data_IF_938628147479
#
_entry.id   IF_938628147479
#
_cell.length_a   1.000
_cell.length_b   1.000
_cell.length_c   1.000
_cell.angle_alpha   90.00
_cell.angle_beta   90.00
_cell.angle_gamma   90.00
#
_symmetry.space_group_name_H-M   'P 1'
#
loop_
_entity.id
_entity.type
_entity.pdbx_description
1 polymer ?
#
# COMPACT_ATOMS: atom_id res chain seq x y z
N UNK A 1 -35.64 -6.15 10.85
CA UNK A 1 -35.41 -4.71 10.87
C UNK A 1 -34.70 -4.64 12.16
N UNK A 2 -34.52 -4.42 13.31
CA UNK A 2 -33.92 -4.03 14.31
C UNK A 2 -32.46 -4.72 14.39
N UNK A 3 -32.07 -6.24 13.66
CA UNK A 3 -30.72 -7.01 13.58
C UNK A 3 -30.25 -6.42 13.23
N UNK A 4 -30.65 -5.82 11.61
CA UNK A 4 -29.73 -4.77 10.60
C UNK A 4 -29.29 -3.86 11.38
N UNK A 5 -29.80 -2.98 11.77
CA UNK A 5 -29.73 -1.96 12.43
C UNK A 5 -28.36 -1.94 13.37
N UNK A 6 -28.82 -3.14 14.35
CA UNK A 6 -27.56 -3.04 15.71
C UNK A 6 -26.36 -3.85 14.43
N UNK A 7 -26.00 -4.77 13.35
CA UNK A 7 -24.82 -4.95 13.24
C UNK A 7 -24.26 -3.99 12.24
N UNK A 8 -25.02 -2.96 11.77
CA UNK A 8 -24.66 -1.43 11.35
C UNK A 8 -24.03 -0.78 12.41
N UNK A 9 -24.52 -0.30 13.38
CA UNK A 9 -23.81 0.31 14.37
C UNK A 9 -22.72 -0.33 14.95
N UNK A 10 -22.77 -1.55 15.49
CA UNK A 10 -22.00 -2.58 15.60
C UNK A 10 -20.19 -2.11 14.48
N UNK A 11 -20.64 -2.35 13.47
CA UNK A 11 -19.70 -2.00 12.30
C UNK A 11 -19.28 -1.04 12.63
N UNK A 12 -19.94 0.18 12.32
CA UNK A 12 -19.75 1.68 12.57
C UNK A 12 -18.55 1.61 13.60
N UNK A 13 -18.86 1.24 14.75
CA UNK A 13 -18.21 1.34 15.79
C UNK A 13 -17.10 0.63 15.85
N UNK A 14 -16.57 -0.41 15.69
CA UNK A 14 -15.52 -1.04 15.18
C UNK A 14 -14.53 -0.33 14.19
N UNK A 15 -15.07 0.18 13.24
CA UNK A 15 -14.31 1.08 12.08
C UNK A 15 -13.81 1.84 12.76
N UNK A 16 -14.94 2.70 13.65
CA UNK A 16 -14.29 4.02 14.43
C UNK A 16 -12.71 3.34 15.28
N UNK A 17 -13.24 2.46 15.88
CA UNK A 17 -11.90 2.07 17.24
C UNK A 17 -10.87 1.51 16.09
N UNK A 18 -10.76 0.99 15.41
CA UNK A 18 -9.50 0.51 13.78
C UNK A 18 -9.10 1.71 13.61
N UNK A 19 -9.51 2.37 13.25
CA UNK A 19 -8.60 4.05 12.64
C UNK A 19 -8.45 5.08 14.11
N UNK A 20 -9.16 5.07 15.38
CA UNK A 20 -8.07 5.07 16.14
C UNK A 20 -6.83 4.81 16.44
N UNK A 21 -7.09 3.38 16.20
CA UNK A 21 -5.76 2.51 16.90
C UNK A 21 -4.60 3.21 15.74
N UNK A 22 -4.99 2.89 14.37
CA UNK A 22 -4.05 3.26 13.55
C UNK A 22 -3.51 4.26 13.55
N UNK A 23 -4.26 5.39 14.08
CA UNK A 23 -3.82 6.81 14.01
C UNK A 23 -3.34 7.07 15.15
N UNK A 24 -2.87 6.55 16.13
CA UNK A 24 -2.07 7.14 17.50
C UNK A 24 -1.05 5.80 16.76
N UNK A 25 -0.63 4.95 16.36
CA UNK A 25 0.48 4.35 15.83
C UNK A 25 1.51 4.91 15.57
N UNK A 26 2.82 5.80 16.22
CA UNK A 26 3.88 6.36 16.14
C UNK A 26 5.46 5.61 15.38
N UNK A 27 5.72 5.85 14.74
CA UNK A 27 7.49 5.54 14.61
C UNK A 27 7.68 6.04 15.33
N UNK A 28 9.36 5.42 16.18
CA UNK A 28 9.82 5.89 17.41
C UNK A 28 11.05 6.78 16.57
N UNK A 29 11.81 7.46 17.58
CA UNK A 29 12.51 8.61 17.23
C UNK A 29 13.47 8.18 15.99
N UNK A 30 14.02 6.97 16.75
CA UNK A 30 15.26 6.72 15.82
C UNK A 30 15.02 6.21 14.65
N UNK A 31 15.88 5.98 13.85
CA UNK A 31 16.32 5.92 12.12
C UNK A 31 15.02 4.35 12.44
N UNK A 32 14.18 4.42 11.40
CA UNK A 32 13.81 2.68 11.31
C UNK A 32 14.13 2.33 9.67
N UNK A 33 13.65 1.29 9.40
CA UNK A 33 14.02 -0.04 8.03
C UNK A 33 12.83 1.21 7.41
N UNK A 34 11.52 1.75 7.60
CA UNK A 34 10.62 2.49 6.81
C UNK A 34 11.51 4.12 6.08
N UNK A 35 12.71 4.83 7.06
CA UNK A 35 13.29 5.66 6.62
C UNK A 35 14.14 5.23 5.42
N UNK A 36 15.20 4.10 5.71
CA UNK A 36 16.12 3.41 5.04
C UNK A 36 15.43 3.07 3.87
N UNK A 37 14.39 2.03 4.00
CA UNK A 37 13.95 2.17 2.62
C UNK A 37 13.51 3.28 1.33
N UNK A 38 12.95 4.69 2.37
CA UNK A 38 12.52 5.43 1.71
C UNK A 38 13.76 6.69 1.15
N UNK A 39 15.03 6.58 1.91
CA UNK A 39 15.91 6.46 1.29
C UNK A 39 16.97 6.32 0.11
N UNK A 40 16.72 4.66 0.42
CA UNK A 40 17.05 3.62 -0.77
C UNK A 40 16.63 4.24 -2.37
N UNK A 41 15.42 4.39 -2.33
CA UNK A 41 14.77 4.64 -3.67
C UNK A 41 14.53 6.14 -4.26
N UNK A 42 13.91 6.03 -5.42
CA UNK A 42 13.99 7.50 -6.04
C UNK A 42 12.85 7.97 -6.62
N UNK A 43 12.71 9.08 -6.87
CA UNK A 43 11.46 9.86 -7.67
C UNK A 43 11.05 8.88 -8.84
N UNK A 44 11.75 7.93 -9.00
CA UNK A 44 11.22 7.26 -10.27
C UNK A 44 10.62 5.78 -9.83
N UNK A 45 10.86 5.51 -8.78
CA UNK A 45 10.34 3.98 -7.95
C UNK A 45 9.13 4.84 -7.16
N UNK A 46 8.23 3.63 -6.89
CA UNK A 46 6.65 3.51 -6.22
C UNK A 46 6.71 2.77 -4.99
N UNK A 47 6.14 2.95 -4.15
CA UNK A 47 6.26 2.09 -2.94
C UNK A 47 4.54 1.54 -3.20
N UNK A 48 3.86 0.85 -2.79
CA UNK A 48 2.81 0.10 -2.88
C UNK A 48 2.57 -0.59 -1.71
N UNK A 49 1.48 0.25 -0.71
CA UNK A 49 1.17 -0.20 0.77
C UNK A 49 -0.06 -0.80 0.57
N UNK A 50 -0.13 -1.80 1.69
CA UNK A 50 -2.04 -2.39 2.08
C UNK A 50 -1.76 -1.76 3.32
N UNK A 51 -1.15 -1.49 4.12
CA UNK A 51 -1.39 -0.98 5.80
C UNK A 51 -2.09 0.44 5.72
N UNK A 52 -3.14 0.05 6.87
CA UNK A 52 -4.13 1.43 7.11
C UNK A 52 -2.87 2.49 8.37
N UNK A 53 -2.00 1.80 8.61
CA UNK A 53 -0.90 2.66 9.61
C UNK A 53 -0.99 4.22 8.89
N UNK A 54 0.07 4.79 9.82
CA UNK A 54 0.66 6.60 8.81
C UNK A 54 2.22 5.73 9.12
N UNK A 55 2.41 5.02 9.39
CA UNK A 55 4.42 4.87 9.37
C UNK A 55 5.14 5.14 8.41
N UNK A 56 5.00 4.76 7.36
CA UNK A 56 5.20 5.12 6.20
C UNK A 56 5.18 6.44 5.79
N UNK A 57 4.12 7.10 6.08
CA UNK A 57 3.82 8.56 5.88
C UNK A 57 4.99 9.04 7.18
N UNK A 58 4.98 9.16 7.86
CA UNK A 58 5.46 9.52 9.17
C UNK A 58 7.23 9.24 8.63
N UNK A 59 7.78 8.20 8.18
CA UNK A 59 8.83 8.08 7.66
C UNK A 59 9.44 9.18 6.48
N UNK A 60 8.40 8.62 5.73
CA UNK A 60 8.10 10.09 4.39
C UNK A 60 8.31 11.33 4.85
N UNK A 61 7.49 11.85 5.73
CA UNK A 61 8.06 13.36 6.07
C UNK A 61 9.07 13.29 7.06
N UNK A 62 9.70 12.72 7.74
CA UNK A 62 10.76 13.09 8.59
C UNK A 62 12.48 12.64 7.45
N UNK A 63 11.86 11.91 6.00
CA UNK A 63 12.73 11.78 5.41
C UNK A 63 12.86 12.94 4.30
N UNK A 64 11.92 13.49 3.94
CA UNK A 64 11.66 14.85 3.57
C UNK A 64 12.30 16.17 4.23
N UNK A 65 13.22 15.99 5.25
CA UNK A 65 13.57 16.60 5.64
C UNK A 65 15.23 16.64 4.71
N UNK A 66 15.67 15.49 4.49
CA UNK A 66 16.75 15.31 4.12
C UNK A 66 17.11 15.99 2.47
N UNK A 67 16.20 14.64 1.91
CA UNK A 67 15.93 14.86 0.81
C UNK A 67 14.75 15.23 -0.06
N UNK A 68 15.00 15.60 -1.71
CA UNK A 68 14.01 15.47 -1.96
C UNK A 68 13.64 14.31 -3.43
N UNK A 69 14.10 13.44 -3.18
CA UNK A 69 14.62 12.26 -4.26
C UNK A 69 13.53 11.48 -3.57
N UNK A 70 12.30 11.20 -3.56
CA UNK A 70 11.95 10.13 -2.73
C UNK A 70 10.84 9.59 -3.99
N UNK A 71 10.86 8.34 -3.33
CA UNK A 71 9.61 7.23 -4.26
C UNK A 71 8.48 7.89 -4.43
N UNK A 72 7.59 7.76 -5.22
CA UNK A 72 5.65 7.67 -4.58
C UNK A 72 5.48 6.80 -3.73
N UNK A 73 4.44 7.01 -2.90
CA UNK A 73 3.48 5.98 -2.10
C UNK A 73 1.88 6.02 -2.35
N UNK A 74 1.89 5.03 -2.27
CA UNK A 74 0.21 4.30 -2.95
C UNK A 74 -0.34 3.43 -2.00
N UNK A 75 -1.33 3.80 -1.56
CA UNK A 75 -2.46 3.30 -0.42
C UNK A 75 -3.47 2.36 -0.74
N UNK A 76 -3.21 1.02 -1.34
CA UNK A 76 -4.53 0.19 -2.24
C UNK A 76 -5.66 0.65 -1.21
N UNK A 77 -5.49 -0.05 0.01
CA UNK A 77 -6.66 -0.10 1.02
C UNK A 77 -6.78 0.98 2.12
N UNK A 78 -6.22 2.12 1.42
CA UNK A 78 -6.68 3.75 2.04
C UNK A 78 -5.04 3.37 3.52
N UNK A 79 -5.35 4.81 4.08
CA UNK A 79 -4.26 5.22 5.17
C UNK A 79 -5.27 6.14 6.02
N UNK A 80 -4.89 5.88 7.54
CA UNK A 80 -5.38 6.58 8.55
C UNK A 80 -4.76 8.04 8.41
N UNK A 81 -3.54 8.09 7.70
CA UNK A 81 -2.47 9.54 7.72
C UNK A 81 -3.18 10.53 6.46
N UNK A 82 -3.65 9.43 5.33
CA UNK A 82 -4.48 10.10 4.00
C UNK A 82 -5.30 11.34 4.25
N UNK A 83 -5.52 12.13 3.13
CA UNK A 83 -6.54 12.64 3.12
C UNK A 83 -6.60 13.32 1.39
N UNK A 84 -8.26 13.55 1.33
CA UNK A 84 -8.51 13.87 0.04
C UNK A 84 -9.40 15.78 0.08
N UNK A 85 -9.00 15.96 -0.65
CA UNK A 85 -9.77 17.32 -1.12
C UNK A 85 -11.02 16.45 -2.27
N UNK A 86 -12.05 16.80 -1.60
CA UNK A 86 -13.24 16.08 -2.75
C UNK A 86 -13.60 17.40 -3.68
N UNK A 87 -13.34 18.06 -3.71
CA UNK A 87 -14.04 19.89 -4.72
C UNK A 87 -13.00 19.71 -5.58
N UNK A 88 -11.25 19.29 -5.14
CA UNK A 88 -10.29 19.75 -5.67
C UNK A 88 -9.87 18.46 -6.53
N UNK A 89 -10.18 17.23 -5.67
CA UNK A 89 -9.58 15.97 -6.42
C UNK A 89 -7.94 15.96 -5.93
N UNK A 90 -7.58 16.79 -5.28
CA UNK A 90 -6.25 16.45 -4.43
C UNK A 90 -6.14 15.70 -3.59
N UNK A 91 -5.04 15.39 -3.00
CA UNK A 91 -4.85 14.46 -2.17
C UNK A 91 -3.38 14.70 -1.29
N UNK A 92 -3.20 14.59 -0.07
CA UNK A 92 -2.25 15.30 1.10
C UNK A 92 -2.26 14.46 2.54
N UNK A 93 -1.90 15.56 3.14
CA UNK A 93 -2.22 14.17 4.80
C UNK A 93 -3.46 14.93 5.38
N UNK A 94 -3.78 13.67 6.01
CA UNK A 94 -5.38 14.64 6.80
C UNK A 94 -4.99 15.94 7.67
N UNK A 95 -4.08 15.58 8.38
CA UNK A 95 -4.01 17.09 9.39
C UNK A 95 -3.83 18.51 8.54
N UNK A 96 -3.78 18.39 7.25
CA UNK A 96 -3.13 19.52 6.37
C UNK A 96 -4.36 20.28 5.58
N UNK A 97 -3.95 21.18 4.96
CA UNK A 97 -5.73 22.24 3.93
C UNK A 97 -4.99 21.51 2.70
N UNK A 98 -5.96 21.54 1.71
CA UNK A 98 -5.85 21.75 0.23
C UNK A 98 -4.93 22.93 -0.05
N UNK A 99 -4.06 22.87 -1.10
CA UNK A 99 -3.76 23.94 -1.30
C UNK A 99 -4.20 24.62 -2.54
N UNK A 100 -5.05 24.21 -3.11
CA UNK A 100 -6.07 24.93 -4.25
C UNK A 100 -6.84 25.41 -3.79
N UNK A 101 -7.82 25.61 -2.32
CA UNK A 101 -9.39 25.82 -2.17
C UNK A 101 -8.61 25.94 -0.50
N UNK A 102 -8.13 25.65 0.59
CA UNK A 102 -7.51 26.07 1.80
C UNK A 102 -8.73 25.34 2.46
N UNK A 103 -9.33 24.04 2.36
CA UNK A 103 -10.42 23.59 3.19
C UNK A 103 -9.07 22.16 3.24
N UNK A 104 -10.06 21.68 4.57
CA UNK A 104 -9.12 20.79 5.23
C UNK A 104 -9.56 19.24 4.35
N UNK A 105 -7.89 18.56 4.37
CA UNK A 105 -8.03 17.31 3.52
C UNK A 105 -9.44 16.40 4.64
N UNK A 106 -10.51 15.53 4.00
CA UNK A 106 -11.14 14.51 4.10
C UNK A 106 -10.71 13.29 4.44
N UNK A 107 -10.31 12.58 5.53
CA UNK A 107 -9.96 10.91 5.75
C UNK A 107 -10.51 10.06 4.56
N UNK A 108 -9.32 9.86 4.20
CA UNK A 108 -9.84 8.29 2.91
C UNK A 108 -10.59 7.20 3.46
N UNK A 109 -11.31 6.50 3.00
CA UNK A 109 -11.96 5.16 3.11
C UNK A 109 -10.66 3.93 3.65
N UNK A 110 -11.03 3.19 4.70
CA UNK A 110 -10.46 2.22 4.72
C UNK A 110 -10.91 1.07 4.37
N UNK A 111 -10.31 0.11 3.54
CA UNK A 111 -10.85 -0.71 3.11
C UNK A 111 -10.92 -2.07 3.97
N UNK A 112 -11.33 -2.87 4.36
CA UNK A 112 -11.40 -3.89 5.23
C UNK A 112 -11.40 -4.83 4.86
N UNK A 113 -11.26 -6.23 5.67
CA UNK A 113 -10.82 -7.58 5.23
C UNK A 113 -12.25 -8.04 5.02
N UNK A 114 -13.16 -7.79 4.21
CA UNK A 114 -14.47 -8.30 3.61
C UNK A 114 -14.47 -9.02 2.39
N UNK A 115 -14.82 -10.05 2.04
CA UNK A 115 -15.34 -11.43 1.20
C UNK A 115 -15.23 -10.72 -0.22
N UNK A 116 -15.58 -9.48 -0.23
CA UNK A 116 -15.99 -9.14 -1.43
C UNK A 116 -15.69 -6.96 -1.21
N UNK A 117 -14.24 -7.21 -1.65
CA UNK A 117 -13.99 -5.32 -1.72
C UNK A 117 -14.20 -4.34 -2.60
N UNK A 118 -15.42 -3.55 -2.81
CA UNK A 118 -15.16 -2.77 -3.88
C UNK A 118 -14.06 -1.53 -3.83
N UNK A 119 -13.09 -1.89 -5.09
CA UNK A 119 -12.43 -1.01 -5.35
C UNK A 119 -12.71 0.06 -6.19
N UNK A 120 -13.80 0.00 -6.54
CA UNK A 120 -14.30 1.34 -7.41
C UNK A 120 -15.26 2.29 -7.32
N UNK A 121 -16.06 1.81 -5.55
CA UNK A 121 -17.01 2.77 -5.06
C UNK A 121 -16.36 3.78 -4.61
N UNK A 122 -15.21 4.28 -4.54
CA UNK A 122 -14.40 5.49 -4.25
C UNK A 122 -13.35 5.86 -5.10
N UNK A 123 -13.34 6.83 -5.09
CA UNK A 123 -12.53 7.71 -6.07
C UNK A 123 -10.96 7.98 -6.14
N UNK A 124 -10.43 7.85 -4.74
CA UNK A 124 -9.08 8.14 -3.51
C UNK A 124 -8.97 6.22 -4.35
N UNK A 125 -9.20 5.39 -4.04
CA UNK A 125 -8.74 4.04 -3.36
C UNK A 125 -9.01 3.61 -5.46
N UNK A 126 -9.62 3.98 -6.40
CA UNK A 126 -9.50 3.51 -7.69
C UNK A 126 -8.00 4.28 -8.25
N UNK A 127 -8.15 5.40 -8.21
CA UNK A 127 -6.58 6.06 -8.45
C UNK A 127 -5.51 5.41 -8.12
N UNK A 128 -5.51 5.33 -6.69
CA UNK A 128 -4.16 4.51 -5.97
C UNK A 128 -3.96 3.35 -6.67
N UNK A 129 -4.94 2.29 -7.01
CA UNK A 129 -5.23 1.58 -7.93
C UNK A 129 -4.43 1.64 -9.26
N UNK A 130 -5.11 2.37 -9.86
CA UNK A 130 -4.64 2.64 -11.66
C UNK A 130 -3.30 3.09 -11.52
N UNK A 131 -3.02 4.06 -10.90
CA UNK A 131 -1.44 4.18 -10.47
C UNK A 131 -0.30 3.26 -10.04
N UNK A 132 -1.09 2.34 -9.43
CA UNK A 132 0.00 0.94 -9.31
C UNK A 132 -0.26 0.42 -10.28
N UNK A 133 -1.22 -0.31 -10.88
CA UNK A 133 -1.30 -0.80 -12.15
C UNK A 133 0.17 -0.66 -13.32
N UNK A 134 -0.06 1.23 -13.28
CA UNK A 134 1.07 1.68 -14.10
C UNK A 134 2.52 1.60 -13.35
N UNK A 135 2.53 1.42 -12.31
CA UNK A 135 4.10 1.57 -12.25
C UNK A 135 4.45 -0.13 -12.27
N UNK A 136 3.58 -1.02 -11.49
CA UNK A 136 3.58 -2.17 -12.21
C UNK A 136 4.22 -2.91 -12.99
N UNK A 137 3.40 -2.32 -14.14
CA UNK A 137 3.55 -2.71 -15.95
C UNK A 137 4.93 -1.93 -16.69
N UNK A 138 5.15 -1.10 -15.30
CA UNK A 138 6.82 -0.50 -16.38
C UNK A 138 7.87 -0.54 -15.50
N UNK A 139 7.13 -1.74 -14.34
CA UNK A 139 8.85 -1.80 -13.28
C UNK A 139 9.76 -2.81 -14.12
N UNK A 140 11.11 -2.87 -14.07
CA UNK A 140 11.67 -3.62 -14.10
C UNK A 140 12.22 -4.25 -12.92
N UNK A 141 12.14 -4.61 -11.84
CA UNK A 141 12.31 -4.99 -10.53
C UNK A 141 10.76 -4.95 -9.14
N UNK A 142 10.12 -5.76 -9.02
CA UNK A 142 9.48 -5.47 -7.67
C UNK A 142 9.58 -6.36 -6.86
N UNK A 143 9.90 -5.76 -5.63
CA UNK A 143 10.19 -6.12 -3.94
C UNK A 143 8.78 -6.38 -3.02
N UNK A 144 8.17 -8.02 -3.06
CA UNK A 144 7.32 -7.66 -2.31
C UNK A 144 7.79 -7.89 -0.92
N UNK A 145 7.47 -7.12 0.10
CA UNK A 145 7.52 -7.06 1.24
C UNK A 145 6.84 -7.35 2.56
N UNK A 146 6.54 -8.25 2.83
CA UNK A 146 5.79 -8.87 4.18
C UNK A 146 4.00 -9.17 3.73
N UNK A 147 3.96 -8.94 2.30
CA UNK A 147 2.72 -9.40 1.64
C UNK A 147 2.31 -10.71 1.29
N UNK A 148 1.71 -11.31 2.46
CA UNK A 148 1.57 -13.05 2.03
C UNK A 148 0.16 -13.30 1.00
N UNK A 149 -0.26 -11.96 0.42
CA UNK A 149 -1.00 -12.29 -0.88
C UNK A 149 -2.41 -13.49 -0.39
N UNK A 150 -3.49 -12.90 0.59
CA UNK A 150 -4.03 -13.96 1.28
C UNK A 150 -4.78 -13.98 0.18
N UNK A 151 -5.43 -15.76 0.51
CA UNK A 151 -6.43 -16.04 -0.91
C UNK A 151 -7.97 -15.12 -0.48
N UNK A 152 -8.03 -14.71 0.50
CA UNK A 152 -9.18 -13.53 0.67
C UNK A 152 -9.22 -11.79 -0.25
N UNK A 153 -8.16 -12.00 -0.26
CA UNK A 153 -7.51 -10.67 -1.38
C UNK A 153 -7.78 -10.93 -3.09
N UNK A 154 -8.48 -11.83 -3.51
CA UNK A 154 -8.90 -12.23 -4.55
C UNK A 154 -8.67 -11.57 -5.76
N UNK A 155 -9.43 -9.86 -5.40
CA UNK A 155 -9.68 -9.05 -6.35
C UNK A 155 -8.08 -8.32 -6.76
N UNK A 156 -7.34 -8.21 -5.36
CA UNK A 156 -6.15 -7.45 -6.00
C UNK A 156 -5.27 -8.05 -6.24
N UNK A 157 -5.46 -9.48 -6.04
CA UNK A 157 -4.36 -10.81 -6.74
C UNK A 157 -4.98 -10.51 -8.17
N UNK A 158 -5.72 -10.64 -8.59
CA UNK A 158 -6.48 -10.50 -9.89
C UNK A 158 -6.01 -9.36 -10.53
N UNK A 159 -5.97 -8.46 -10.00
CA UNK A 159 -5.56 -6.75 -10.33
C UNK A 159 -4.50 -6.56 -10.68
N UNK A 160 -3.21 -7.58 -9.78
CA UNK A 160 -2.06 -7.91 -9.47
C UNK A 160 -1.57 -8.73 -11.13
N UNK A 161 -1.98 -9.97 -10.72
CA UNK A 161 -2.23 -10.27 -12.41
C UNK A 161 -2.18 -9.70 -13.34
N UNK A 162 -3.17 -9.13 -13.69
CA UNK A 162 -3.03 -8.52 -14.92
C UNK A 162 -2.65 -7.15 -15.03
N UNK A 163 -2.03 -7.01 -14.61
CA UNK A 163 -0.58 -5.86 -14.93
C UNK A 163 0.41 -6.26 -14.78
N UNK A 164 1.14 -7.27 -14.25
CA UNK A 164 2.08 -8.17 -14.65
C UNK A 164 1.91 -8.97 -16.08
N UNK A 165 0.72 -9.48 -16.30
CA UNK A 165 0.10 -9.82 -17.83
C UNK A 165 0.78 -8.88 -19.03
N UNK A 166 1.23 -9.36 -19.97
CA UNK A 166 2.19 -8.64 -21.12
C UNK A 166 0.98 -7.75 -21.78
N UNK A 167 1.35 -6.18 -21.61
CA UNK A 167 0.96 -5.70 -22.47
C UNK A 167 1.88 -5.92 -23.73
N UNK A 168 1.75 -6.52 -25.16
CA UNK A 168 2.69 -6.19 -26.21
C UNK A 168 3.48 -7.24 -26.32
N UNK A 169 3.63 -8.65 -26.19
CA UNK A 169 4.66 -9.46 -25.66
C UNK A 169 5.80 -9.73 -25.36
N UNK A 170 6.43 -7.81 -24.86
CA UNK A 170 7.27 -7.72 -24.00
C UNK A 170 7.36 -6.85 -22.72
N UNK A 171 7.54 -8.41 -21.61
CA UNK A 171 7.44 -8.06 -19.98
C UNK A 171 8.49 -7.76 -19.92
N UNK A 172 9.18 -6.83 -19.56
CA UNK A 172 10.64 -6.00 -18.99
C UNK A 172 10.47 -6.78 -17.39
N UNK A 173 9.86 -7.14 -16.59
CA UNK A 173 10.16 -7.32 -15.44
C UNK A 173 11.45 -8.13 -15.37
N UNK A 174 12.41 -7.53 -14.79
CA UNK A 174 13.80 -8.63 -15.05
C UNK A 174 13.63 -9.33 -13.77
N UNK A 175 13.39 -8.66 -12.40
CA UNK A 175 13.79 -9.41 -11.51
C UNK A 175 12.39 -9.73 -10.39
N UNK A 176 11.87 -10.14 -9.94
CA UNK A 176 11.11 -10.21 -8.35
C UNK A 176 11.70 -10.92 -7.49
N UNK A 177 11.54 -9.77 -5.91
CA UNK A 177 12.09 -10.54 -4.88
C UNK A 177 10.88 -10.18 -3.79
N UNK A 178 10.93 -11.22 -3.03
CA UNK A 178 9.83 -11.55 -1.68
C UNK A 178 11.21 -11.57 -0.19
N UNK A 179 10.66 -10.75 0.16
CA UNK A 179 10.62 -10.31 1.98
C UNK A 179 9.88 -10.45 2.86
N UNK A 180 10.27 -11.78 3.55
CA UNK A 180 9.24 -12.06 4.80
C UNK A 180 9.74 -12.45 5.77
N UNK A 181 9.43 -12.44 6.88
CA UNK A 181 9.89 -12.77 8.02
C UNK A 181 10.24 -14.06 8.48
N UNK A 182 11.91 -14.20 9.24
CA UNK A 182 11.82 -15.49 9.74
C UNK A 182 11.08 -16.60 10.37
N UNK A 183 10.67 -18.19 9.84
CA UNK A 183 9.89 -19.17 9.57
C UNK A 183 8.83 -18.85 9.11
N UNK A 184 8.77 -18.00 7.75
CA UNK A 184 7.78 -18.88 6.79
C UNK A 184 8.23 -19.78 6.23
N UNK A 185 7.67 -20.77 5.41
CA UNK A 185 8.10 -21.55 4.79
C UNK A 185 8.36 -21.33 3.14
N UNK A 186 9.56 -21.36 2.64
CA UNK A 186 9.70 -21.17 1.14
C UNK A 186 8.98 -21.31 -0.08
N UNK A 187 8.48 -22.56 0.74
CA UNK A 187 7.72 -23.61 -0.85
C UNK A 187 6.11 -22.77 -0.64
N UNK A 188 5.58 -22.64 0.37
CA UNK A 188 4.08 -21.92 0.53
C UNK A 188 4.05 -20.79 -0.28
N UNK A 189 5.27 -19.74 0.12
CA UNK A 189 5.86 -18.28 -0.74
C UNK A 189 5.74 -18.82 -2.06
N UNK A 190 6.85 -19.84 -2.37
CA UNK A 190 6.73 -19.68 -3.90
C UNK A 190 5.33 -19.91 -4.49
N UNK A 191 4.74 -21.32 -4.13
CA UNK A 191 3.23 -21.70 -4.36
C UNK A 191 2.39 -20.47 -4.41
N UNK A 192 2.35 -20.14 -3.96
CA UNK A 192 1.46 -18.38 -3.64
C UNK A 192 2.01 -17.70 -4.81
N UNK A 193 3.49 -17.53 -5.15
CA UNK A 193 3.67 -16.13 -6.18
C UNK A 193 4.33 -16.51 -7.57
N UNK A 194 4.38 -18.15 -7.26
CA UNK A 194 4.52 -18.93 -8.81
C UNK A 194 3.57 -18.52 -10.00
N UNK A 195 2.57 -18.31 -9.66
CA UNK A 195 1.61 -17.63 -10.78
C UNK A 195 1.80 -15.82 -11.45
N UNK A 196 2.75 -15.71 -10.55
CA UNK A 196 2.99 -14.25 -10.67
C UNK A 196 4.03 -14.43 -11.61
N UNK A 197 5.65 -15.06 -11.56
CA UNK A 197 6.56 -14.60 -11.44
C UNK A 197 7.04 -15.96 -11.93
N UNK A 198 7.83 -16.11 -12.91
CA UNK A 198 8.98 -17.13 -13.86
C UNK A 198 10.47 -17.21 -13.43
N UNK A 199 10.58 -15.96 -12.46
CA UNK A 199 12.23 -15.47 -11.74
C UNK A 199 11.89 -14.54 -10.34
N UNK A 200 11.98 -15.77 -9.02
CA UNK A 200 11.81 -15.40 -7.86
C UNK A 200 12.73 -15.47 -7.09
N UNK A 201 13.58 -14.40 -6.45
CA UNK A 201 14.37 -14.37 -5.11
C UNK A 201 13.61 -14.59 -4.17
N UNK A 202 14.00 -14.90 -3.19
CA UNK A 202 13.69 -15.21 -1.98
C UNK A 202 14.48 -14.57 -0.35
N UNK A 203 14.23 -13.81 0.08
CA UNK A 203 15.40 -13.27 1.12
C UNK A 203 14.24 -14.12 2.69
N UNK A 204 14.51 -14.00 3.54
CA UNK A 204 14.02 -14.65 4.92
C UNK A 204 14.45 -13.00 5.39
N UNK A 205 15.42 -12.36 5.58
CA UNK A 205 15.77 -10.96 6.10
C UNK A 205 16.12 -10.18 4.97
N UNK A 206 15.87 -8.69 5.55
CA UNK A 206 15.70 -7.68 4.71
C UNK A 206 17.63 -7.16 4.14
N UNK A 207 18.07 -8.04 5.38
CA UNK A 207 19.23 -7.58 5.22
C UNK A 207 20.26 -8.35 4.17
N UNK A 208 19.82 -9.47 3.62
CA UNK A 208 19.97 -10.38 2.32
C UNK A 208 19.45 -9.57 1.05
N UNK A 209 18.54 -8.84 1.22
CA UNK A 209 17.61 -7.96 0.10
C UNK A 209 18.74 -7.12 -0.94
N UNK A 210 18.42 -6.63 -1.71
CA UNK A 210 19.53 -5.91 -3.03
C UNK A 210 19.14 -4.55 -2.60
N UNK A 211 18.73 -4.35 -1.54
CA UNK A 211 18.45 -2.66 -0.62
C UNK A 211 19.48 -2.36 -0.01
#
# INVERSE_FOLDING_TARGET
FRRGDECKNARIAMEKKLYEYFSNVQLPSFLTIYDLLILSLTEKDCIVSFNWDSLLIQAYNRVAKITWNRPKILFLHGNVGAGVCKDCMTFGLIQNYCRKCGKPYNAVPLLYPVEQKDYNSDSFIRDQWSVAKYYISKAGKVTIFGYSALSSDKEASEILKAAFSKHDGVHRLDAVEIIERPGFNANEISETWQYFFSLTNYHSDIVDSFY
#
